data_IF_797076831933
#
_entry.id   IF_797076831933
#
_cell.length_a   1.000
_cell.length_b   1.000
_cell.length_c   1.000
_cell.angle_alpha   90.00
_cell.angle_beta   90.00
_cell.angle_gamma   90.00
#
_symmetry.space_group_name_H-M   'P 1'
#
loop_
_entity.id
_entity.type
_entity.pdbx_description
1 polymer ?
#
# COMPACT_ATOMS: atom_id res chain seq x y z
N UNK A 1 -35.15 22.97 4.94
CA UNK A 1 -34.93 23.04 3.28
C UNK A 1 -33.35 23.59 3.50
N UNK A 2 -32.14 22.41 3.76
CA UNK A 2 -30.84 22.96 3.46
C UNK A 2 -30.52 23.26 2.19
N UNK A 3 -30.38 24.55 1.57
CA UNK A 3 -29.61 24.51 0.37
C UNK A 3 -28.36 24.07 1.09
N UNK A 4 -27.78 22.71 -0.10
CA UNK A 4 -26.38 22.19 0.07
C UNK A 4 -25.72 23.07 -1.03
N UNK A 5 -24.71 24.03 -0.34
CA UNK A 5 -23.53 24.57 -0.96
C UNK A 5 -23.01 23.85 -1.90
N UNK A 6 -23.00 23.35 -3.29
CA UNK A 6 -22.28 22.57 -4.00
C UNK A 6 -21.30 23.11 -3.77
N UNK A 7 -20.41 22.84 -3.16
CA UNK A 7 -18.51 23.19 -2.89
C UNK A 7 -18.33 22.45 -4.14
N UNK A 8 -17.82 23.63 -5.47
CA UNK A 8 -17.27 23.05 -6.88
C UNK A 8 -16.12 23.18 -6.63
N UNK A 9 -15.35 21.77 -6.66
CA UNK A 9 -13.53 21.78 -6.64
C UNK A 9 -13.19 22.59 -7.43
N UNK A 10 -12.18 23.94 -7.08
CA UNK A 10 -11.54 24.83 -7.75
C UNK A 10 -10.69 24.06 -8.81
N UNK A 11 -11.32 24.84 -10.05
CA UNK A 11 -11.00 24.56 -11.65
C UNK A 11 -9.94 25.23 -11.69
N UNK A 12 -8.56 24.38 -11.98
CA UNK A 12 -7.66 25.27 -12.91
C UNK A 12 -7.57 25.08 -14.39
N UNK A 13 -7.61 26.64 -15.30
CA UNK A 13 -7.51 27.13 -16.29
C UNK A 13 -5.92 27.20 -16.74
N UNK A 14 -5.31 26.30 -17.13
CA UNK A 14 -4.19 26.73 -17.98
C UNK A 14 -3.65 27.02 -19.32
N UNK A 15 -3.31 28.03 -19.98
CA UNK A 15 -3.31 28.12 -21.29
C UNK A 15 -2.05 27.50 -21.79
N UNK A 16 -2.48 26.48 -22.69
CA UNK A 16 -1.11 25.36 -23.23
C UNK A 16 -0.26 26.78 -24.29
N UNK A 17 1.03 25.67 -24.56
CA UNK A 17 1.90 26.50 -25.50
C UNK A 17 1.29 26.85 -26.68
N UNK A 18 0.31 26.08 -27.39
CA UNK A 18 -0.11 26.15 -28.69
C UNK A 18 -1.21 27.53 -28.10
N UNK A 19 -2.00 27.70 -27.24
CA UNK A 19 -2.94 28.39 -26.95
C UNK A 19 -2.82 29.54 -27.36
N UNK A 20 -1.08 30.08 -26.47
CA UNK A 20 -0.82 31.15 -26.37
C UNK A 20 -0.09 31.49 -27.72
N UNK A 21 0.18 30.84 -28.34
CA UNK A 21 0.66 31.27 -30.07
C UNK A 21 -0.53 31.40 -30.89
N UNK A 22 -1.52 30.71 -30.82
CA UNK A 22 -2.98 30.92 -31.09
C UNK A 22 -3.64 32.17 -30.69
N UNK A 23 -3.90 32.55 -29.50
CA UNK A 23 -4.36 33.70 -29.02
C UNK A 23 -3.60 35.48 -29.44
N UNK A 24 -1.79 34.90 -29.84
CA UNK A 24 -1.03 35.86 -30.23
C UNK A 24 -0.94 35.99 -31.73
N UNK A 25 -1.62 35.05 -32.25
CA UNK A 25 -1.74 35.25 -33.95
C UNK A 25 -3.45 35.95 -34.16
N UNK A 26 -4.39 35.21 -33.08
CA UNK A 26 -5.50 35.89 -32.94
C UNK A 26 -5.48 37.86 -33.07
N UNK A 27 -4.73 38.05 -32.16
CA UNK A 27 -4.51 39.67 -31.58
C UNK A 27 -3.64 40.71 -33.15
N UNK A 28 -2.80 39.84 -33.61
CA UNK A 28 -1.91 40.54 -34.78
C UNK A 28 -3.26 40.03 -35.93
N UNK A 29 -4.07 38.93 -36.26
CA UNK A 29 -4.99 39.42 -37.53
C UNK A 29 -6.06 40.33 -36.97
N UNK A 30 -6.72 40.70 -35.60
CA UNK A 30 -7.12 41.69 -35.06
C UNK A 30 -6.47 43.10 -35.63
N UNK A 31 -5.22 42.99 -35.02
CA UNK A 31 -4.74 44.73 -35.43
C UNK A 31 -4.42 44.75 -37.11
N UNK A 32 -4.22 44.03 -37.34
CA UNK A 32 -4.27 44.32 -38.95
C UNK A 32 -5.15 43.98 -39.47
N UNK A 33 -6.59 43.90 -39.34
CA UNK A 33 -8.01 44.07 -39.42
C UNK A 33 -8.53 45.65 -39.47
N UNK A 34 -8.25 46.07 -37.92
CA UNK A 34 -8.26 47.20 -38.10
C UNK A 34 -7.64 47.91 -38.68
N UNK A 35 -6.55 48.21 -39.03
CA UNK A 35 -5.32 49.17 -39.55
C UNK A 35 -6.01 48.90 -41.25
N UNK A 36 -6.32 47.75 -41.91
CA UNK A 36 -6.65 47.60 -43.16
C UNK A 36 -7.93 47.87 -43.44
N UNK A 37 -8.69 47.74 -42.55
CA UNK A 37 -9.99 47.98 -42.78
C UNK A 37 -10.81 46.26 -43.71
N UNK A 38 -9.84 45.71 -43.88
CA UNK A 38 -10.08 44.78 -44.89
C UNK A 38 -11.12 43.14 -44.02
N UNK A 39 -12.36 43.10 -45.15
CA UNK A 39 -13.65 42.80 -44.54
C UNK A 39 -13.28 40.87 -44.71
N UNK A 40 -12.07 40.84 -45.17
CA UNK A 40 -11.73 39.03 -45.31
C UNK A 40 -11.08 38.93 -43.85
N UNK A 41 -10.08 39.80 -43.20
CA UNK A 41 -9.49 39.95 -41.98
C UNK A 41 -10.52 40.12 -41.27
N UNK A 42 -12.08 40.64 -41.14
CA UNK A 42 -12.64 40.64 -39.72
C UNK A 42 -13.37 39.58 -39.89
N UNK A 43 -13.48 38.69 -41.04
CA UNK A 43 -14.41 37.23 -41.23
C UNK A 43 -12.90 36.34 -40.42
N UNK A 44 -12.21 36.32 -40.70
CA UNK A 44 -11.15 35.49 -40.11
C UNK A 44 -10.81 35.79 -38.94
N UNK A 45 -10.68 37.06 -38.71
CA UNK A 45 -10.61 37.35 -37.14
C UNK A 45 -12.09 36.53 -36.23
N UNK A 46 -13.59 36.94 -36.57
CA UNK A 46 -14.50 36.33 -36.33
C UNK A 46 -14.68 34.91 -35.64
N UNK A 47 -13.73 34.28 -36.91
CA UNK A 47 -13.75 32.52 -37.21
C UNK A 47 -12.40 32.37 -35.76
N UNK A 48 -11.43 32.67 -35.78
CA UNK A 48 -10.40 32.44 -34.69
C UNK A 48 -10.89 33.11 -33.28
N UNK A 49 -11.83 34.00 -32.79
CA UNK A 49 -12.26 34.32 -31.59
C UNK A 49 -13.64 33.07 -31.41
N UNK A 50 -14.79 33.21 -32.77
CA UNK A 50 -15.58 31.96 -32.33
C UNK A 50 -14.56 30.60 -31.77
N UNK A 51 -13.16 29.73 -32.47
CA UNK A 51 -12.69 29.18 -31.84
C UNK A 51 -12.35 28.83 -30.58
N UNK A 52 -11.94 29.71 -29.91
CA UNK A 52 -11.58 30.28 -28.69
C UNK A 52 -12.75 30.39 -27.98
N UNK A 53 -13.91 30.65 -28.23
CA UNK A 53 -15.11 30.56 -27.76
C UNK A 53 -15.57 29.11 -27.65
N UNK A 54 -15.74 28.37 -28.54
CA UNK A 54 -16.43 26.80 -28.59
C UNK A 54 -15.61 26.32 -27.90
N UNK A 55 -13.88 26.09 -28.06
CA UNK A 55 -12.93 25.40 -27.33
C UNK A 55 -13.18 25.63 -25.78
N UNK A 56 -13.32 26.78 -25.29
CA UNK A 56 -13.85 27.55 -23.90
C UNK A 56 -15.15 26.34 -23.50
N UNK A 57 -16.07 26.64 -24.34
CA UNK A 57 -17.58 25.38 -23.95
C UNK A 57 -17.27 24.15 -24.33
N UNK A 58 -16.58 23.50 -25.43
CA UNK A 58 -16.81 22.09 -25.43
C UNK A 58 -15.60 21.76 -24.59
N UNK A 59 -14.48 22.34 -23.61
CA UNK A 59 -13.74 21.34 -22.33
C UNK A 59 -13.99 21.48 -21.33
N UNK A 60 -15.22 22.52 -21.35
CA UNK A 60 -16.20 22.87 -19.59
C UNK A 60 -17.27 21.14 -20.10
N UNK A 61 -17.91 21.06 -20.58
CA UNK A 61 -18.55 20.23 -21.24
C UNK A 61 -18.41 18.81 -20.93
N UNK A 62 -17.23 18.66 -21.49
CA UNK A 62 -16.03 17.13 -21.58
C UNK A 62 -15.59 17.01 -20.09
N UNK A 63 -15.68 18.30 -19.14
CA UNK A 63 -15.46 17.38 -17.60
C UNK A 63 -16.68 17.51 -16.30
N UNK A 64 -17.89 18.13 -16.88
CA UNK A 64 -18.99 18.40 -16.68
C UNK A 64 -19.65 17.16 -16.53
N UNK A 65 -19.97 16.32 -14.80
CA UNK A 65 -20.92 15.26 -14.49
C UNK A 65 -19.74 14.04 -15.11
N UNK A 66 -18.48 14.13 -14.71
CA UNK A 66 -17.96 13.01 -14.49
C UNK A 66 -17.61 12.65 -12.88
N UNK A 67 -17.83 11.29 -12.56
CA UNK A 67 -17.02 10.54 -11.48
C UNK A 67 -16.03 9.47 -11.57
N UNK A 68 -14.94 9.83 -10.66
CA UNK A 68 -13.71 8.75 -11.35
C UNK A 68 -13.84 8.18 -9.92
N UNK A 69 -13.54 6.79 -9.78
CA UNK A 69 -13.79 5.63 -8.84
C UNK A 69 -11.97 4.93 -9.48
N UNK A 70 -11.52 4.66 -8.31
CA UNK A 70 -10.67 3.76 -7.98
C UNK A 70 -10.82 2.58 -7.60
N UNK A 71 -10.08 1.52 -8.38
CA UNK A 71 -10.39 -0.10 -7.74
C UNK A 71 -8.48 -0.73 -7.64
N UNK A 72 -8.42 -0.53 -6.07
CA UNK A 72 -7.13 -1.15 -5.83
C UNK A 72 -7.29 -2.58 -5.55
N UNK A 73 -5.91 -3.08 -6.07
CA UNK A 73 -5.55 -4.18 -5.69
C UNK A 73 -6.00 -4.98 -3.77
N UNK A 74 -6.42 -5.88 -3.79
CA UNK A 74 -6.41 -6.46 -2.55
C UNK A 74 -4.92 -5.98 -1.28
N UNK A 75 -3.75 -6.70 -2.38
CA UNK A 75 -2.46 -6.61 -1.95
C UNK A 75 -1.49 -5.97 -3.07
N UNK A 76 -0.23 -5.68 -2.47
CA UNK A 76 0.66 -4.84 -3.23
C UNK A 76 1.89 -4.94 -2.52
N UNK A 77 2.66 -5.35 -3.21
CA UNK A 77 4.22 -5.83 -2.27
C UNK A 77 5.87 -5.34 -3.42
N UNK A 78 6.52 -4.84 -2.56
CA UNK A 78 7.21 -3.96 -2.68
C UNK A 78 8.08 -4.13 -3.98
N UNK A 79 8.71 -4.04 -4.64
CA UNK A 79 9.41 -4.60 -6.26
C UNK A 79 8.53 -5.35 -6.86
N UNK A 80 7.37 -5.77 -6.97
CA UNK A 80 6.10 -6.36 -7.64
C UNK A 80 5.02 -5.65 -8.00
N UNK A 81 5.34 -5.11 -9.47
CA UNK A 81 4.81 -4.53 -10.28
C UNK A 81 3.11 -4.88 -10.03
N UNK A 82 1.90 -4.14 -9.82
CA UNK A 82 0.07 -4.50 -10.04
C UNK A 82 -0.36 -3.37 -10.36
N UNK A 83 -1.63 -3.57 -10.73
CA UNK A 83 -2.49 -3.19 -11.51
C UNK A 83 -3.16 -2.02 -10.61
N UNK A 84 -3.09 -0.49 -11.34
CA UNK A 84 -4.59 0.11 -10.51
C UNK A 84 -5.64 0.57 -11.44
N UNK A 85 -6.70 0.54 -11.17
CA UNK A 85 -7.95 0.59 -12.65
C UNK A 85 -8.54 1.75 -11.80
N UNK A 86 -8.82 2.88 -13.00
CA UNK A 86 -9.19 3.61 -12.84
C UNK A 86 -10.64 3.63 -13.54
N UNK A 87 -11.80 3.76 -13.20
CA UNK A 87 -12.85 3.97 -13.83
C UNK A 87 -13.55 5.02 -14.32
N UNK A 88 -13.71 5.83 -14.80
CA UNK A 88 -14.35 6.93 -15.31
C UNK A 88 -15.91 6.56 -15.69
N UNK A 89 -16.68 7.08 -14.97
CA UNK A 89 -18.28 7.06 -15.36
C UNK A 89 -18.34 8.95 -15.66
N UNK A 90 -19.46 8.89 -17.07
CA UNK A 90 -19.80 9.87 -17.56
C UNK A 90 -21.68 10.09 -17.42
N UNK A 91 -22.10 10.63 -16.39
CA UNK A 91 -23.74 11.07 -15.86
C UNK A 91 -24.54 11.92 -16.65
N UNK A 92 -23.66 12.27 -17.78
CA UNK A 92 -24.39 13.34 -18.96
C UNK A 92 -25.70 12.26 -19.56
N UNK A 93 -26.31 13.01 -20.08
CA UNK A 93 -27.57 12.42 -20.51
C UNK A 93 -27.59 12.06 -22.57
N UNK A 94 -27.01 13.31 -22.86
CA UNK A 94 -26.76 12.97 -24.27
C UNK A 94 -25.33 13.46 -24.63
N UNK A 95 -24.46 14.26 -23.69
CA UNK A 95 -22.91 14.62 -24.00
C UNK A 95 -22.29 13.74 -23.88
N UNK A 96 -21.45 13.32 -25.20
CA UNK A 96 -19.77 12.04 -24.58
C UNK A 96 -19.01 13.35 -23.84
N UNK A 97 -17.79 13.15 -23.25
CA UNK A 97 -16.33 13.11 -23.11
C UNK A 97 -15.27 13.16 -23.58
N UNK A 98 -14.87 13.71 -23.92
CA UNK A 98 -13.69 13.70 -24.81
C UNK A 98 -12.54 14.12 -24.34
N UNK A 99 -10.95 13.27 -24.70
CA UNK A 99 -9.83 13.91 -24.65
C UNK A 99 -9.92 13.80 -22.56
N UNK A 100 -10.12 12.49 -22.03
CA UNK A 100 -10.18 13.21 -20.80
C UNK A 100 -8.89 12.05 -20.37
N UNK A 101 -8.29 13.13 -19.28
CA UNK A 101 -7.08 12.93 -18.85
C UNK A 101 -6.72 12.46 -17.57
N UNK A 102 -6.61 11.47 -16.92
CA UNK A 102 -7.00 11.03 -15.17
C UNK A 102 -5.79 10.94 -14.59
N UNK A 103 -4.93 11.29 -13.67
CA UNK A 103 -3.64 11.57 -12.92
C UNK A 103 -4.40 10.92 -11.28
N UNK A 104 -3.59 9.75 -10.61
CA UNK A 104 -4.28 9.73 -9.33
C UNK A 104 -3.03 10.43 -8.50
N UNK A 105 -3.86 11.02 -7.31
CA UNK A 105 -2.84 12.10 -6.72
C UNK A 105 -2.54 11.03 -5.30
N UNK A 106 -1.55 10.98 -5.09
CA UNK A 106 -1.25 10.26 -3.40
C UNK A 106 -0.40 11.87 -2.66
N UNK A 107 -0.69 11.11 -1.48
CA UNK A 107 0.10 11.71 -0.15
C UNK A 107 1.77 12.00 -0.69
N UNK A 108 2.21 13.15 -0.49
CA UNK A 108 3.47 13.58 -0.43
C UNK A 108 4.69 13.22 -1.46
N UNK A 109 3.59 12.38 -2.82
CA UNK A 109 4.62 12.00 -3.91
C UNK A 109 3.87 12.54 -4.95
N UNK A 110 4.34 12.59 -6.02
CA UNK A 110 4.11 13.16 -7.68
C UNK A 110 3.50 12.38 -8.31
N UNK A 111 2.78 12.61 -8.98
CA UNK A 111 1.56 11.64 -9.87
C UNK A 111 2.23 10.90 -10.53
N UNK A 112 2.02 9.53 -10.53
CA UNK A 112 2.73 8.56 -11.04
C UNK A 112 2.63 9.00 -12.97
N UNK A 113 1.55 8.59 -13.07
CA UNK A 113 1.37 8.12 -14.56
C UNK A 113 -0.19 9.06 -14.84
N UNK A 114 -0.59 9.25 -16.00
CA UNK A 114 -2.05 9.77 -16.71
C UNK A 114 -2.36 8.40 -17.22
N UNK A 115 -4.08 8.39 -17.07
CA UNK A 115 -4.88 7.44 -17.57
C UNK A 115 -5.48 8.23 -19.06
N UNK A 116 -5.01 7.67 -20.49
CA UNK A 116 -6.30 8.83 -21.47
C UNK A 116 -7.07 7.80 -21.66
N UNK A 117 -8.21 8.52 -22.01
CA UNK A 117 -10.04 8.12 -22.67
C UNK A 117 -10.25 9.10 -23.60
N UNK A 118 -9.73 8.83 -25.01
CA UNK A 118 -10.29 9.14 -26.10
C UNK A 118 -11.37 9.82 -26.12
N UNK A 119 -13.03 8.84 -25.54
CA UNK A 119 -14.36 9.21 -25.90
C UNK A 119 -15.03 8.30 -24.29
N UNK A 120 -15.84 8.87 -23.75
CA UNK A 120 -17.02 8.10 -22.59
C UNK A 120 -18.12 8.80 -23.18
N UNK A 121 -18.86 7.81 -23.54
CA UNK A 121 -19.93 7.82 -24.16
C UNK A 121 -21.32 8.39 -23.01
N UNK A 122 -22.61 8.82 -23.20
CA UNK A 122 -23.14 9.55 -22.27
C UNK A 122 -23.95 8.15 -21.31
N UNK A 123 -24.18 8.41 -20.16
CA UNK A 123 -24.10 6.99 -19.38
C UNK A 123 -23.74 6.06 -19.33
N UNK A 124 -22.29 6.31 -19.50
CA UNK A 124 -21.40 4.84 -19.73
C UNK A 124 -19.95 5.25 -18.48
N UNK A 125 -19.60 4.02 -19.02
CA UNK A 125 -18.04 4.02 -17.66
C UNK A 125 -17.12 3.48 -19.02
N UNK A 126 -16.24 3.85 -18.59
CA UNK A 126 -14.83 2.96 -19.20
C UNK A 126 -13.28 2.79 -18.08
N UNK A 127 -12.74 2.08 -18.38
CA UNK A 127 -11.74 1.78 -17.33
C UNK A 127 -10.29 1.56 -18.01
N UNK A 128 -9.97 2.42 -17.52
CA UNK A 128 -8.20 2.19 -17.40
C UNK A 128 -7.56 1.75 -16.63
N UNK A 129 -6.51 0.68 -17.08
CA UNK A 129 -5.35 0.64 -15.67
C UNK A 129 -3.62 0.73 -16.06
N UNK A 130 -3.34 1.35 -15.21
CA UNK A 130 -1.91 1.44 -15.13
C UNK A 130 -1.03 0.32 -14.20
N UNK A 131 0.34 0.15 -14.50
CA UNK A 131 0.85 -0.65 -13.77
C UNK A 131 1.65 0.05 -12.94
N UNK A 132 2.10 -0.35 -11.63
CA UNK A 132 3.03 0.75 -10.39
C UNK A 132 3.63 -0.61 -9.88
N UNK A 133 4.68 0.15 -9.64
CA UNK A 133 5.52 -0.93 -8.98
C UNK A 133 6.20 0.13 -7.74
N UNK A 134 5.57 -0.29 -6.72
CA UNK A 134 6.18 0.63 -5.42
C UNK A 134 7.64 -0.05 -4.84
N UNK A 135 8.48 1.51 -4.52
CA UNK A 135 10.00 0.99 -4.13
C UNK A 135 9.62 0.69 -2.30
N UNK A 136 8.77 1.37 -1.79
CA UNK A 136 8.76 0.93 -0.44
C UNK A 136 7.58 0.38 0.30
N UNK A 137 8.01 -0.02 1.15
CA UNK A 137 6.56 -0.82 2.41
C UNK A 137 5.93 0.19 2.47
N UNK A 138 4.89 -0.19 3.55
CA UNK A 138 3.85 1.00 4.25
C UNK A 138 2.35 0.98 3.83
N UNK A 139 1.89 2.14 4.43
CA UNK A 139 0.27 3.00 3.80
C UNK A 139 0.53 3.63 2.80
N UNK A 140 0.16 3.33 1.29
CA UNK A 140 0.00 3.92 0.09
C UNK A 140 -1.05 4.80 0.26
N UNK A 141 -1.20 6.02 0.65
CA UNK A 141 -2.36 6.87 0.77
C UNK A 141 -2.77 7.63 -0.35
N UNK A 142 -3.66 7.08 -1.02
CA UNK A 142 -4.39 8.22 -2.10
C UNK A 142 -5.28 8.99 -1.91
N UNK A 143 -5.11 10.02 -2.54
CA UNK A 143 -5.77 11.32 -1.67
C UNK A 143 -6.67 12.24 -2.83
N UNK A 144 -7.13 11.77 -3.97
CA UNK A 144 -7.99 11.82 -4.97
C UNK A 144 -7.31 11.98 -6.45
N UNK A 145 -7.81 12.24 -7.10
CA UNK A 145 -7.60 12.36 -9.15
C UNK A 145 -7.79 13.99 -9.31
N UNK A 146 -6.63 14.39 -10.10
CA UNK A 146 -6.73 15.49 -10.99
C UNK A 146 -7.23 14.71 -12.73
N UNK A 147 -8.74 15.53 -13.06
CA UNK A 147 -9.18 15.26 -13.90
C UNK A 147 -9.11 16.12 -14.76
N UNK A 148 -8.45 16.34 -16.13
CA UNK A 148 -8.05 17.02 -17.21
C UNK A 148 -8.28 17.14 -18.28
N UNK A 149 -8.98 17.98 -19.26
CA UNK A 149 -9.24 18.25 -20.67
C UNK A 149 -8.10 19.21 -21.53
N UNK A 150 -7.57 18.68 -22.49
CA UNK A 150 -7.59 20.00 -23.35
C UNK A 150 -8.57 19.66 -24.82
N UNK A 151 -9.67 19.23 -25.03
CA UNK A 151 -10.25 19.08 -26.05
C UNK A 151 -11.14 20.45 -26.22
N UNK A 152 -11.49 21.26 -27.82
CA UNK A 152 -11.21 19.81 -28.95
C UNK A 152 -9.62 20.60 -29.49
N UNK A 153 -9.33 21.68 -29.51
CA UNK A 153 -8.38 22.30 -30.20
C UNK A 153 -6.64 22.24 -29.04
N UNK A 154 -6.90 22.00 -28.23
CA UNK A 154 -5.49 21.94 -27.21
C UNK A 154 -4.84 23.83 -26.98
N UNK A 155 -6.14 24.46 -27.31
CA UNK A 155 -5.57 25.41 -26.64
C UNK A 155 -5.68 25.89 -24.90
N UNK A 156 -6.82 25.49 -24.34
CA UNK A 156 -6.73 25.61 -23.12
C UNK A 156 -6.81 24.09 -22.18
N UNK A 157 -6.02 23.91 -21.47
CA UNK A 157 -5.94 22.83 -20.54
C UNK A 157 -6.74 23.21 -19.16
N UNK A 158 -7.82 22.74 -19.32
CA UNK A 158 -9.08 22.58 -18.02
C UNK A 158 -8.46 21.17 -16.77
N UNK A 159 -8.43 21.69 -15.82
CA UNK A 159 -8.54 20.84 -14.55
C UNK A 159 -9.37 20.86 -13.42
N UNK A 160 -9.78 20.17 -12.82
CA UNK A 160 -10.36 20.05 -11.66
C UNK A 160 -10.03 18.70 -10.72
N UNK A 161 -9.85 18.68 -9.75
CA UNK A 161 -9.78 17.75 -8.22
C UNK A 161 -10.57 17.37 -8.07
N UNK A 162 -11.04 15.85 -7.81
CA UNK A 162 -11.59 15.01 -7.12
C UNK A 162 -11.09 14.52 -5.89
N UNK A 163 -11.79 14.95 -4.84
CA UNK A 163 -11.13 13.82 -3.48
C UNK A 163 -11.97 12.47 -3.58
N UNK A 164 -10.67 11.70 -3.50
CA UNK A 164 -11.15 10.10 -3.40
C UNK A 164 -10.22 9.28 -2.58
N UNK A 165 -10.54 9.58 -1.42
CA UNK A 165 -9.38 8.80 -0.38
C UNK A 165 -9.61 7.40 -0.78
N UNK A 166 -7.94 6.36 -0.53
CA UNK A 166 -7.95 5.44 -0.50
C UNK A 166 -6.59 5.16 -0.29
N UNK A 167 -6.57 3.83 0.78
CA UNK A 167 -5.35 3.37 1.19
C UNK A 167 -5.09 1.84 0.84
N UNK A 168 -3.93 2.09 0.28
CA UNK A 168 -3.18 0.45 0.16
C UNK A 168 -1.92 0.07 1.06
N UNK A 169 -1.95 -0.67 1.22
CA UNK A 169 -1.07 -1.44 2.52
C UNK A 169 0.22 -1.98 1.41
N UNK A 170 1.21 -2.02 0.84
CA UNK A 170 2.48 -2.32 0.44
C UNK A 170 2.92 -3.23 1.03
N UNK A 171 3.36 -4.26 1.11
CA UNK A 171 3.64 -5.48 1.75
C UNK A 171 5.14 -5.46 1.70
N UNK A 172 6.05 -6.04 2.32
CA UNK A 172 7.68 -5.93 2.47
C UNK A 172 7.81 -7.14 1.14
N UNK A 173 8.84 -7.20 0.29
CA UNK A 173 9.48 -8.07 -0.83
C UNK A 173 9.49 -9.42 0.18
N UNK A 174 9.53 -10.17 -0.47
CA UNK A 174 9.32 -11.51 -0.09
C UNK A 174 10.12 -12.51 -0.95
N UNK A 175 11.31 -12.89 -0.62
CA UNK A 175 12.34 -14.11 -1.48
C UNK A 175 11.83 -15.69 -1.48
N UNK A 176 12.05 -16.06 -2.13
CA UNK A 176 12.39 -17.98 -1.86
C UNK A 176 13.67 -17.97 -1.12
N UNK A 177 13.08 -18.39 0.25
CA UNK A 177 14.35 -18.93 0.74
C UNK A 177 13.95 -20.74 1.35
N UNK A 178 15.31 -20.89 1.44
CA UNK A 178 15.14 -22.47 1.50
C UNK A 178 15.71 -22.72 3.13
N UNK A 179 14.51 -23.41 4.00
CA UNK A 179 14.71 -23.42 5.39
C UNK A 179 15.65 -24.51 5.28
N UNK A 180 16.44 -24.90 6.41
CA UNK A 180 17.37 -25.45 6.65
C UNK A 180 16.46 -27.05 7.33
N UNK A 181 16.44 -28.03 6.60
CA UNK A 181 15.82 -29.71 6.19
C UNK A 181 15.75 -29.72 8.23
N UNK A 182 14.88 -29.94 8.85
CA UNK A 182 14.69 -30.36 10.16
C UNK A 182 15.15 -32.39 9.58
N UNK A 183 16.62 -32.09 9.68
CA UNK A 183 17.02 -33.47 9.90
C UNK A 183 16.85 -34.16 11.78
N UNK A 184 16.56 -35.17 11.45
CA UNK A 184 16.16 -35.70 12.79
C UNK A 184 17.50 -35.80 13.87
N UNK A 185 17.58 -34.99 14.55
CA UNK A 185 19.20 -34.96 14.97
C UNK A 185 19.68 -33.38 15.89
N UNK A 186 18.25 -32.91 15.47
CA UNK A 186 18.50 -31.32 15.96
C UNK A 186 17.95 -31.01 17.67
N UNK A 187 18.86 -31.67 18.68
CA UNK A 187 18.76 -32.00 19.78
C UNK A 187 19.62 -30.89 20.18
N UNK A 188 18.31 -29.62 20.30
CA UNK A 188 18.77 -28.49 20.88
C UNK A 188 18.15 -28.74 22.66
N UNK A 189 18.87 -28.73 23.38
CA UNK A 189 18.31 -28.98 24.69
C UNK A 189 17.45 -30.10 25.42
N UNK A 190 17.73 -31.13 25.72
CA UNK A 190 16.59 -31.92 26.70
C UNK A 190 15.40 -32.55 26.59
N UNK A 191 15.29 -32.97 26.33
CA UNK A 191 13.59 -33.77 25.73
C UNK A 191 12.97 -33.90 24.43
N UNK A 192 13.40 -35.11 24.31
CA UNK A 192 12.72 -35.52 22.56
C UNK A 192 11.64 -36.46 23.21
N UNK A 193 10.70 -35.66 23.60
CA UNK A 193 9.50 -35.98 23.87
C UNK A 193 9.06 -36.60 22.46
N UNK A 194 9.14 -37.67 21.78
CA UNK A 194 8.75 -38.52 20.47
C UNK A 194 7.44 -38.82 21.38
N UNK A 195 6.55 -37.33 21.45
CA UNK A 195 5.31 -37.70 22.25
C UNK A 195 4.53 -38.51 21.05
N UNK A 196 3.75 -39.13 22.03
CA UNK A 196 2.14 -39.79 21.33
C UNK A 196 1.39 -38.79 21.03
N UNK A 197 0.85 -38.73 19.91
CA UNK A 197 0.34 -37.67 19.17
C UNK A 197 -1.22 -38.29 17.84
N UNK A 198 -1.76 -37.01 17.67
CA UNK A 198 -2.91 -37.44 16.93
C UNK A 198 -2.30 -37.28 15.15
N UNK A 199 -1.14 -37.23 14.82
CA UNK A 199 -0.65 -36.88 13.48
C UNK A 199 -0.67 -38.33 12.86
N UNK A 200 -0.68 -38.23 11.79
CA UNK A 200 -0.95 -38.85 10.24
C UNK A 200 0.35 -40.14 10.24
N UNK A 201 1.55 -39.94 10.50
CA UNK A 201 2.21 -40.96 10.40
C UNK A 201 2.62 -42.08 11.52
N UNK A 202 2.87 -42.97 11.19
CA UNK A 202 2.59 -44.31 12.59
C UNK A 202 3.99 -44.54 12.60
N UNK A 203 3.96 -43.99 14.21
CA UNK A 203 5.55 -44.41 14.96
C UNK A 203 6.26 -45.36 15.42
N UNK A 204 5.13 -46.36 15.61
CA UNK A 204 5.13 -47.68 16.06
C UNK A 204 4.20 -48.24 16.19
N UNK A 205 4.06 -49.21 16.22
CA UNK A 205 2.83 -50.47 16.93
C UNK A 205 3.40 -51.44 17.78
N UNK A 206 2.19 -51.54 18.56
CA UNK A 206 2.43 -51.84 19.98
C UNK A 206 1.26 -52.69 20.50
N UNK A 207 0.86 -53.31 21.74
CA UNK A 207 0.02 -54.64 22.18
C UNK A 207 -0.88 -53.02 22.92
N UNK A 208 -1.55 -53.47 22.32
CA UNK A 208 -3.38 -52.56 23.28
C UNK A 208 -3.47 -52.93 24.71
N UNK A 209 -2.95 -50.93 25.18
CA UNK A 209 -3.46 -51.47 26.89
C UNK A 209 -4.71 -50.69 27.43
N UNK A 210 -4.95 -50.92 28.60
CA UNK A 210 -6.60 -50.15 28.94
C UNK A 210 -6.38 -48.58 28.64
N UNK A 211 -7.42 -48.27 28.54
CA UNK A 211 -7.42 -46.93 28.24
C UNK A 211 -6.80 -46.14 26.55
N UNK A 212 -6.48 -47.31 25.56
CA UNK A 212 -6.04 -46.97 24.15
C UNK A 212 -7.36 -46.95 23.48
N UNK A 213 -7.60 -45.74 22.96
CA UNK A 213 -8.60 -45.26 21.75
C UNK A 213 -9.27 -46.71 21.17
N UNK A 214 -9.97 -46.94 20.48
CA UNK A 214 -10.12 -48.15 19.97
C UNK A 214 -9.83 -47.76 18.01
N UNK A 215 -9.92 -46.19 18.01
CA UNK A 215 -10.03 -45.82 16.52
C UNK A 215 -8.13 -46.25 16.21
N UNK A 216 -7.67 -46.24 17.21
CA UNK A 216 -5.93 -46.23 17.11
C UNK A 216 -5.76 -47.86 16.52
N UNK A 217 -6.53 -48.71 16.66
CA UNK A 217 -6.18 -50.58 16.59
C UNK A 217 -5.80 -50.26 15.33
N UNK A 218 -4.91 -51.23 14.50
CA UNK A 218 -4.32 -51.70 13.63
C UNK A 218 -5.40 -53.01 13.29
N UNK A 219 -6.12 -53.30 12.70
CA UNK A 219 -7.35 -54.31 12.54
C UNK A 219 -6.13 -55.14 11.57
N UNK A 220 -5.38 -54.67 10.58
CA UNK A 220 -4.90 -55.68 9.61
C UNK A 220 -3.77 -56.30 9.94
N UNK A 221 -3.08 -56.21 11.51
CA UNK A 221 -2.23 -56.83 12.24
C UNK A 221 -2.22 -57.64 13.69
N UNK A 222 -3.74 -56.86 13.96
CA UNK A 222 -4.93 -57.27 14.90
C UNK A 222 -5.62 -59.13 15.00
N UNK A 223 -4.69 -60.10 14.82
CA UNK A 223 -5.20 -61.49 14.62
C UNK A 223 -5.71 -62.28 15.91
N UNK A 224 -4.04 -62.00 16.83
CA UNK A 224 -4.45 -62.92 18.10
C UNK A 224 -4.12 -61.71 19.13
N UNK A 225 -3.72 -60.79 18.80
CA UNK A 225 -3.38 -59.86 20.22
C UNK A 225 -4.00 -58.36 19.44
N UNK A 226 -4.16 -57.25 20.10
CA UNK A 226 -4.86 -56.20 19.80
C UNK A 226 -3.48 -55.47 19.35
N UNK A 227 -3.19 -54.91 18.52
CA UNK A 227 -2.55 -54.15 18.26
C UNK A 227 -2.43 -52.20 17.57
N UNK A 228 -2.10 -51.53 18.87
CA UNK A 228 -2.60 -50.32 18.47
C UNK A 228 -1.30 -49.56 17.25
N UNK A 229 -1.56 -48.69 16.75
CA UNK A 229 -0.82 -47.63 15.86
C UNK A 229 -0.47 -46.27 17.05
N UNK A 230 0.54 -46.15 17.40
CA UNK A 230 1.37 -45.18 17.97
C UNK A 230 1.62 -43.88 16.55
N UNK A 231 0.89 -43.18 16.67
CA UNK A 231 1.12 -41.89 15.61
C UNK A 231 2.12 -40.82 16.41
N UNK A 232 3.00 -40.39 15.42
CA UNK A 232 3.95 -39.65 15.86
C UNK A 232 3.02 -38.14 15.91
N UNK A 233 3.49 -37.63 17.41
CA UNK A 233 2.53 -36.29 17.59
C UNK A 233 3.68 -35.09 16.51
N UNK A 234 2.67 -34.53 15.45
CA UNK A 234 2.85 -33.45 14.73
C UNK A 234 3.73 -31.91 15.83
N UNK A 235 4.43 -31.96 15.85
CA UNK A 235 5.16 -30.87 16.37
C UNK A 235 5.60 -29.44 15.58
N UNK A 236 4.26 -29.00 15.52
CA UNK A 236 4.11 -27.52 15.34
C UNK A 236 5.02 -26.87 15.62
N UNK A 237 6.23 -26.38 15.17
CA UNK A 237 7.25 -25.38 15.93
C UNK A 237 6.68 -24.34 15.67
N UNK A 238 6.82 -23.12 16.72
CA UNK A 238 6.48 -22.18 16.93
C UNK A 238 8.16 -21.38 16.75
N UNK A 239 8.01 -20.71 15.62
CA UNK A 239 9.40 -19.39 15.25
C UNK A 239 8.98 -18.43 16.05
N UNK A 240 9.95 -17.44 16.76
CA UNK A 240 9.77 -16.03 17.08
C UNK A 240 10.64 -15.19 16.56
N UNK A 241 10.68 -14.39 15.68
CA UNK A 241 11.46 -13.16 15.38
C UNK A 241 11.78 -12.00 15.72
N UNK A 242 12.60 -11.80 17.06
CA UNK A 242 12.94 -10.11 17.20
C UNK A 242 12.91 -9.22 16.41
N UNK A 243 12.54 -8.39 16.48
CA UNK A 243 12.82 -6.76 15.51
C UNK A 243 13.11 -5.48 16.20
N UNK A 244 14.14 -5.03 16.13
CA UNK A 244 14.39 -4.00 16.50
C UNK A 244 13.73 -2.51 15.16
N UNK A 245 13.27 -2.14 16.09
CA UNK A 245 12.86 -0.79 15.20
C UNK A 245 13.57 0.23 15.89
N UNK A 246 14.11 0.30 17.24
CA UNK A 246 15.10 1.82 17.68
C UNK A 246 15.95 2.23 16.46
N UNK A 247 15.75 3.36 16.15
CA UNK A 247 17.67 4.08 15.31
C UNK A 247 18.08 4.99 16.34
N UNK A 248 18.95 5.22 16.49
CA UNK A 248 20.19 6.14 17.71
C UNK A 248 20.23 7.46 16.76
N UNK A 249 19.14 8.48 17.47
CA UNK A 249 19.53 9.90 17.10
C UNK A 249 17.89 10.08 16.50
N UNK A 250 17.55 11.56 16.06
CA UNK A 250 16.14 11.87 15.98
C UNK A 250 16.03 11.80 14.40
N UNK A 251 16.76 11.68 13.43
CA UNK A 251 16.11 10.92 12.56
C UNK A 251 17.10 9.78 11.89
N UNK A 252 16.47 8.20 11.51
CA UNK A 252 17.16 7.43 10.59
C UNK A 252 18.19 7.51 9.78
N UNK A 253 19.39 7.45 9.86
CA UNK A 253 20.80 7.45 9.03
C UNK A 253 20.52 6.45 7.66
N UNK A 254 20.77 6.89 6.31
CA UNK A 254 19.93 5.86 5.24
C UNK A 254 20.92 4.61 5.60
N UNK A 255 22.27 4.26 5.99
CA UNK A 255 22.41 3.12 6.21
C UNK A 255 21.85 2.43 7.15
N UNK A 256 21.36 3.04 8.28
CA UNK A 256 20.45 2.29 9.01
C UNK A 256 19.02 1.55 8.38
N UNK A 257 18.63 2.81 7.90
CA UNK A 257 17.19 2.89 7.28
C UNK A 257 17.49 1.20 5.75
N UNK A 258 18.74 1.73 5.12
CA UNK A 258 18.62 0.23 4.41
C UNK A 258 18.42 -1.05 5.19
N UNK A 259 19.34 -1.55 6.45
CA UNK A 259 20.07 -2.80 7.15
C UNK A 259 18.87 -2.76 7.58
N UNK A 260 17.57 -1.65 8.40
CA UNK A 260 16.29 -2.00 8.65
C UNK A 260 15.51 -2.60 7.44
N UNK A 261 14.80 -1.85 6.31
CA UNK A 261 14.64 -2.67 5.52
C UNK A 261 15.10 -4.13 5.00
N UNK A 262 16.22 -4.36 4.67
CA UNK A 262 16.61 -5.77 4.22
C UNK A 262 16.21 -6.71 5.44
N UNK A 263 16.09 -6.21 6.75
CA UNK A 263 16.24 -7.05 8.21
C UNK A 263 14.50 -7.67 7.96
N UNK A 264 13.55 -6.69 7.62
CA UNK A 264 12.26 -6.10 7.20
C UNK A 264 11.82 -7.84 6.33
N UNK A 265 13.00 -7.49 5.54
CA UNK A 265 12.62 -8.61 4.21
C UNK A 265 13.08 -10.00 4.24
N UNK A 266 14.13 -9.95 5.57
CA UNK A 266 14.38 -11.36 5.79
C UNK A 266 13.54 -12.40 6.55
N UNK A 267 13.25 -11.25 7.64
CA UNK A 267 12.09 -12.17 8.72
C UNK A 267 11.02 -12.47 8.09
N UNK A 268 10.10 -11.50 7.36
CA UNK A 268 9.31 -11.63 5.67
C UNK A 268 8.99 -12.94 5.22
N UNK A 269 10.30 -12.97 4.34
CA UNK A 269 10.66 -14.42 3.49
C UNK A 269 10.47 -15.16 4.64
N UNK A 270 11.29 -15.45 5.49
CA UNK A 270 11.23 -16.42 6.51
C UNK A 270 9.83 -16.91 7.10
N UNK A 271 9.19 -16.01 7.77
CA UNK A 271 8.12 -16.71 7.84
C UNK A 271 7.39 -16.95 6.65
N UNK A 272 7.16 -16.69 5.74
CA UNK A 272 6.49 -16.90 4.76
C UNK A 272 6.74 -18.42 4.35
N UNK A 273 8.51 -18.82 4.43
CA UNK A 273 8.65 -20.37 4.33
C UNK A 273 8.24 -20.95 5.49
N UNK A 274 8.65 -20.42 6.61
CA UNK A 274 7.76 -21.10 7.93
C UNK A 274 6.58 -21.83 8.18
N UNK A 275 5.73 -20.57 7.61
CA UNK A 275 4.32 -20.79 7.39
C UNK A 275 3.80 -21.75 6.46
N UNK A 276 4.43 -22.09 5.25
CA UNK A 276 4.64 -22.40 4.12
C UNK A 276 4.87 -24.43 4.29
N UNK A 277 5.44 -24.30 5.24
CA UNK A 277 6.17 -25.38 5.90
C UNK A 277 5.14 -26.01 6.86
N UNK A 278 4.47 -25.41 7.90
CA UNK A 278 3.30 -26.12 9.01
C UNK A 278 3.91 -25.52 10.27
N UNK A 279 4.79 -24.54 10.18
CA UNK A 279 5.23 -23.95 11.39
C UNK A 279 4.63 -22.94 11.76
N UNK A 280 4.11 -22.48 12.95
CA UNK A 280 3.52 -20.74 13.59
C UNK A 280 5.07 -20.27 13.47
N UNK A 281 4.14 -18.70 13.91
CA UNK A 281 5.55 -17.67 13.52
C UNK A 281 5.04 -16.51 14.15
N UNK A 282 5.73 -16.24 15.16
CA UNK A 282 5.27 -15.14 16.20
C UNK A 282 6.43 -13.93 15.51
N UNK A 283 6.16 -13.07 15.47
CA UNK A 283 7.09 -11.91 15.43
C UNK A 283 6.70 -10.78 16.51
N UNK A 284 7.88 -10.61 17.17
CA UNK A 284 7.67 -9.30 18.09
C UNK A 284 8.67 -8.32 18.11
N UNK A 285 8.54 -6.63 18.17
CA UNK A 285 9.29 -5.94 18.33
C UNK A 285 9.97 -5.77 19.90
N UNK A 286 10.87 -4.70 19.97
CA UNK A 286 11.45 -4.45 20.93
C UNK A 286 10.69 -3.79 22.12
N UNK A 287 9.48 -2.91 21.39
CA UNK A 287 8.78 -2.33 22.31
C UNK A 287 7.34 -3.48 22.70
N UNK A 288 7.49 -4.61 22.68
CA UNK A 288 6.65 -5.16 23.08
C UNK A 288 5.44 -5.57 21.87
N UNK A 289 5.08 -5.17 21.44
CA UNK A 289 4.20 -5.83 20.12
C UNK A 289 4.58 -7.03 19.84
N UNK A 290 3.14 -7.47 19.38
CA UNK A 290 3.72 -9.08 19.11
C UNK A 290 2.34 -9.10 17.94
N UNK A 291 2.81 -10.20 16.92
CA UNK A 291 2.03 -10.91 16.00
C UNK A 291 2.27 -12.09 16.05
N UNK A 292 1.26 -12.71 15.53
CA UNK A 292 1.49 -14.05 15.54
C UNK A 292 0.37 -14.79 14.47
N UNK A 293 1.11 -15.51 13.43
CA UNK A 293 0.53 -16.27 12.23
C UNK A 293 0.79 -17.69 12.22
N UNK A 294 0.09 -18.50 11.93
CA UNK A 294 -0.08 -20.08 11.61
C UNK A 294 -0.89 -20.30 10.27
N UNK A 295 -0.61 -21.36 10.37
CA UNK A 295 -0.88 -22.24 9.03
C UNK A 295 -2.16 -21.92 8.60
N UNK A 296 -3.23 -21.79 9.52
CA UNK A 296 -4.27 -21.72 9.69
C UNK A 296 -4.96 -20.20 9.11
N UNK A 297 -4.39 -19.41 9.51
CA UNK A 297 -4.60 -17.68 9.07
C UNK A 297 -3.73 -17.38 8.29
N UNK A 298 -2.63 -18.03 7.99
CA UNK A 298 -1.65 -17.81 6.81
C UNK A 298 -0.82 -16.76 7.09
N UNK A 299 0.68 -16.26 6.31
CA UNK A 299 0.86 -15.27 6.65
C UNK A 299 0.55 -13.97 6.50
N UNK A 300 -0.60 -13.41 6.48
CA UNK A 300 -0.83 -12.32 6.54
C UNK A 300 -1.23 -11.30 6.98
N UNK A 301 -1.46 -11.66 8.69
CA UNK A 301 -0.75 -10.72 9.73
C UNK A 301 0.61 -10.31 10.41
N UNK A 302 1.67 -11.04 9.81
CA UNK A 302 2.67 -11.03 10.00
C UNK A 302 3.29 -9.89 9.03
N UNK A 303 2.76 -10.34 7.73
CA UNK A 303 3.32 -9.45 6.70
C UNK A 303 2.51 -8.02 6.50
N UNK A 304 1.33 -7.72 7.30
CA UNK A 304 0.67 -6.45 7.67
C UNK A 304 1.54 -5.58 8.51
N UNK A 305 1.78 -6.04 9.31
CA UNK A 305 2.94 -5.84 10.74
C UNK A 305 3.81 -5.77 10.25
N UNK A 306 4.44 -6.53 9.79
CA UNK A 306 6.23 -6.31 9.22
C UNK A 306 5.77 -4.69 7.86
N UNK A 307 4.67 -4.56 7.05
CA UNK A 307 4.60 -3.52 6.31
C UNK A 307 4.46 -2.38 6.94
N UNK A 308 3.38 -2.22 8.13
CA UNK A 308 3.33 -1.08 8.93
C UNK A 308 4.36 -0.57 10.35
N UNK A 309 5.18 -1.55 10.36
CA UNK A 309 6.10 -0.96 11.59
C UNK A 309 6.74 -0.11 10.99
N UNK A 310 7.21 0.94 11.69
CA UNK A 310 7.48 2.53 11.56
C UNK A 310 8.87 2.24 11.95
N UNK A 311 10.19 3.23 11.91
CA UNK A 311 10.98 3.58 12.87
C UNK A 311 10.80 4.66 13.26
N UNK A 312 11.15 4.06 15.13
CA UNK A 312 11.26 5.06 16.08
C UNK A 312 12.21 5.21 16.75
N UNK A 313 12.79 6.74 17.17
CA UNK A 313 13.89 7.13 17.92
C UNK A 313 14.23 5.95 19.30
N UNK A 314 15.39 5.88 19.58
CA UNK A 314 15.49 4.87 20.78
C UNK A 314 15.23 6.00 21.80
N UNK A 315 14.14 5.74 22.52
CA UNK A 315 14.10 6.33 23.59
C UNK A 315 15.04 6.26 25.05
N UNK A 316 16.30 7.51 24.75
CA UNK A 316 17.30 7.79 25.46
C UNK A 316 16.95 6.88 26.97
N UNK A 317 17.54 6.25 27.58
CA UNK A 317 17.51 5.56 28.83
C UNK A 317 17.44 7.15 29.72
N UNK A 318 16.39 7.08 31.11
CA UNK A 318 16.26 7.99 31.55
C UNK A 318 17.22 8.37 32.33
N UNK A 319 17.94 9.37 31.60
CA UNK A 319 19.07 9.81 33.10
C UNK A 319 18.90 9.49 34.59
N UNK A 320 19.54 8.60 35.11
CA UNK A 320 19.38 8.45 36.24
C UNK A 320 19.65 9.62 36.79
N UNK A 321 18.52 10.33 37.77
CA UNK A 321 18.83 11.34 38.42
C UNK A 321 19.59 11.28 39.49
N UNK A 322 21.05 12.37 39.43
CA UNK A 322 21.89 12.09 40.39
C UNK A 322 21.34 12.09 41.71
N UNK A 323 22.00 11.03 42.35
CA UNK A 323 21.36 10.69 43.55
C UNK A 323 21.92 11.98 44.35
N UNK A 324 20.67 12.33 45.08
CA UNK A 324 20.95 13.61 45.95
C UNK A 324 21.98 13.55 46.64
N UNK A 325 23.12 14.45 47.02
CA UNK A 325 23.96 14.59 47.70
C UNK A 325 23.29 15.05 48.98
N UNK A 326 23.50 14.18 50.08
CA UNK A 326 23.70 14.30 50.99
C UNK A 326 24.28 15.20 51.76
N UNK A 327 23.23 16.56 52.40
CA UNK A 327 23.55 18.16 52.47
C UNK A 327 24.04 17.27 53.70
N UNK A 328 24.96 17.08 54.18
CA UNK A 328 26.30 17.08 55.79
C UNK A 328 25.31 18.39 56.61
N UNK A 329 24.58 18.13 57.57
CA UNK A 329 24.57 19.22 58.70
C UNK A 329 25.90 20.06 59.07
N UNK A 330 25.46 21.68 58.67
CA UNK A 330 26.63 22.86 59.01
C UNK A 330 26.44 23.00 60.57
N UNK A 331 27.67 22.61 61.46
CA UNK A 331 28.00 22.84 62.73
C UNK A 331 27.86 24.11 62.60
N UNK A 332 26.95 24.88 63.63
CA UNK A 332 27.30 26.14 63.71
C UNK A 332 28.32 25.93 65.43
N UNK A 333 29.50 26.64 65.13
CA UNK A 333 30.13 27.08 66.21
C UNK A 333 29.78 28.20 66.52
N UNK A 334 29.01 28.30 67.63
CA UNK A 334 29.28 29.67 68.67
C UNK A 334 30.14 29.72 69.52
N UNK A 335 30.74 31.05 69.10
CA UNK A 335 32.62 31.73 70.25
C UNK A 335 31.72 32.78 70.79
N UNK A 336 31.70 32.71 72.10
CA UNK A 336 31.35 33.55 72.74
C UNK A 336 32.53 35.35 72.86
#
# INVERSE_FOLDING_TARGET
MRLRKFFRPPRKLKLTREGKYFIGITFGVGFAAINTGNNLLYLLLGMLLSMIVVSGVLSELSLRELTVVRRLPPRAQVARPHLVEIEVFNHKRRIPSYAIEVEDLRAGQPADKRCFFLKISPRSAQVAAYRRTPARRGRDRHVGFRVATRFPFGLFEKSRELTAEGDLIIYPAVDAVVLPSNLPGDRVGGNSALGRGSGDEILSLRLMREGDDPRDIYWRKSVEQMIVRERAREVRRDVSYAIDSSHPGLVPDEDWTTRFERRIRDVASRAVAHIKRGDGVTVRTRTGERVRATTAVGADPVLRFLALLEAKPAELPAAKAPESAKRAPLKIEEKT
#
